data_IF_173161559175
#
_entry.id   IF_173161559175
#
_cell.length_a   1.000
_cell.length_b   1.000
_cell.length_c   1.000
_cell.angle_alpha   90.00
_cell.angle_beta   90.00
_cell.angle_gamma   90.00
#
_symmetry.space_group_name_H-M   'P 1'
#
loop_
_entity.id
_entity.type
_entity.pdbx_description
1 polymer ?
#
# COMPACT_ATOMS: atom_id res chain seq x y z
N UNK A 1 7.06 -26.63 15.39
CA UNK A 1 7.17 -24.78 15.47
C UNK A 1 6.15 -24.22 14.15
N UNK A 2 4.99 -23.43 14.17
CA UNK A 2 4.92 -22.90 13.07
C UNK A 2 5.92 -21.61 12.58
N UNK A 3 6.02 -21.27 11.34
CA UNK A 3 6.41 -19.93 10.61
C UNK A 3 5.53 -19.52 9.52
N UNK A 4 4.65 -18.91 9.49
CA UNK A 4 3.78 -18.28 8.38
C UNK A 4 3.70 -17.30 7.78
N UNK A 5 3.79 -17.11 6.34
CA UNK A 5 3.79 -16.19 5.69
C UNK A 5 2.58 -16.44 4.88
N UNK A 6 2.27 -15.04 4.52
CA UNK A 6 0.64 -14.63 3.63
C UNK A 6 0.61 -15.06 2.46
N UNK A 7 -0.08 -16.03 2.42
CA UNK A 7 -0.38 -16.38 0.75
C UNK A 7 -1.40 -15.54 0.19
N UNK A 8 -1.84 -14.45 -0.83
CA UNK A 8 -2.58 -13.59 -1.36
C UNK A 8 -3.58 -14.24 -1.72
N UNK A 9 -3.58 -15.77 -2.31
CA UNK A 9 -4.80 -16.35 -2.41
C UNK A 9 -5.66 -17.18 -1.36
N UNK A 10 -4.77 -17.05 0.46
CA UNK A 10 -5.28 -17.22 1.26
C UNK A 10 -6.77 -16.59 1.45
N UNK A 11 -8.04 -17.11 2.41
CA UNK A 11 -8.52 -16.42 2.75
C UNK A 11 -8.45 -14.97 3.35
N UNK A 12 -8.96 -13.35 2.98
CA UNK A 12 -8.57 -12.26 4.16
C UNK A 12 -8.27 -12.75 5.66
N UNK A 13 -7.54 -12.54 6.34
CA UNK A 13 -7.61 -12.44 7.85
C UNK A 13 -8.12 -11.07 8.55
N UNK A 14 -9.38 -11.74 9.06
CA UNK A 14 -10.48 -11.18 8.84
C UNK A 14 -10.27 -10.16 10.36
N UNK A 15 -10.27 -8.92 10.49
CA UNK A 15 -10.70 -8.15 11.75
C UNK A 15 -11.74 -7.39 12.24
N UNK A 16 -12.30 -7.28 13.23
CA UNK A 16 -14.05 -6.74 13.32
C UNK A 16 -13.57 -5.88 14.39
N UNK A 17 -13.13 -4.42 13.80
CA UNK A 17 -12.99 -3.10 14.65
C UNK A 17 -14.45 -2.13 13.92
N UNK A 18 -14.49 -1.41 15.03
CA UNK A 18 -15.38 -0.63 14.09
C UNK A 18 -14.65 0.81 13.69
N UNK A 19 -14.64 0.28 11.97
CA UNK A 19 -13.87 1.24 11.18
C UNK A 19 -14.63 2.70 11.34
N UNK A 20 -13.61 3.85 11.77
CA UNK A 20 -13.71 5.38 11.72
C UNK A 20 -14.26 5.57 10.63
N UNK A 21 -15.05 6.93 10.89
CA UNK A 21 -14.99 7.70 9.09
C UNK A 21 -13.60 7.95 8.73
N UNK A 22 -13.40 7.53 7.49
CA UNK A 22 -12.00 8.14 6.69
C UNK A 22 -12.92 9.24 5.63
N UNK A 23 -12.10 10.42 5.86
CA UNK A 23 -12.06 11.16 4.74
C UNK A 23 -11.10 11.41 3.51
N UNK A 24 -11.32 11.96 2.85
CA UNK A 24 -10.37 12.44 1.24
C UNK A 24 -9.08 13.41 1.72
N UNK A 25 -7.79 12.82 1.70
CA UNK A 25 -7.05 13.89 2.14
C UNK A 25 -6.32 14.53 0.94
N UNK A 26 -6.91 15.41 0.78
CA UNK A 26 -6.10 16.34 -0.61
C UNK A 26 -4.30 16.25 -0.12
N UNK A 27 -3.76 16.88 -1.39
CA UNK A 27 -2.52 16.25 -1.59
C UNK A 27 -1.93 17.54 -2.25
N UNK A 28 -1.02 18.45 -2.14
CA UNK A 28 -0.41 18.85 -3.73
C UNK A 28 1.55 17.97 -3.39
N UNK A 29 1.62 17.46 -4.37
CA UNK A 29 2.87 17.12 -4.79
C UNK A 29 3.84 17.86 -5.04
N UNK A 30 5.21 16.78 -4.92
CA UNK A 30 6.58 17.66 -5.06
C UNK A 30 6.49 18.58 -5.88
N UNK A 31 6.36 19.40 -6.81
CA UNK A 31 6.24 20.26 -7.47
C UNK A 31 5.72 21.21 -7.07
N UNK A 32 4.92 21.31 -6.44
CA UNK A 32 4.35 22.35 -5.24
C UNK A 32 3.06 23.04 -5.89
N UNK A 33 2.53 22.73 -6.97
CA UNK A 33 1.45 22.92 -7.78
C UNK A 33 0.37 21.47 -8.36
N UNK A 34 1.04 20.53 -8.67
CA UNK A 34 0.16 19.65 -8.94
C UNK A 34 -0.46 19.12 -7.32
N UNK A 35 -2.25 18.65 -7.75
CA UNK A 35 -3.48 18.86 -6.75
C UNK A 35 -3.90 17.37 -7.03
N UNK A 36 -3.77 16.93 -6.15
CA UNK A 36 -4.13 15.02 -5.97
C UNK A 36 -5.07 15.21 -4.50
N UNK A 37 -5.44 13.74 -4.58
CA UNK A 37 -6.86 13.70 -3.32
C UNK A 37 -6.53 12.14 -3.12
N UNK A 38 -6.09 11.54 -1.53
CA UNK A 38 -5.99 10.41 -1.58
C UNK A 38 -7.33 9.74 -1.02
N UNK A 39 -8.19 8.72 -1.89
CA UNK A 39 -9.29 8.71 -1.24
C UNK A 39 -9.47 7.18 -0.83
N UNK A 40 -10.18 7.34 0.50
CA UNK A 40 -10.42 5.86 1.09
C UNK A 40 -11.62 5.05 1.01
N UNK A 41 -10.89 3.61 0.51
CA UNK A 41 -11.69 2.25 0.13
C UNK A 41 -11.90 1.48 1.44
N UNK A 42 -12.90 1.28 1.66
CA UNK A 42 -13.44 -0.13 2.60
C UNK A 42 -13.79 -1.11 2.75
N UNK A 43 -14.50 -1.21 0.87
CA UNK A 43 -14.67 -2.47 0.60
C UNK A 43 -14.47 -2.28 -0.99
N UNK A 44 -14.07 -3.48 -1.46
CA UNK A 44 -14.55 -3.73 -3.31
C UNK A 44 -15.27 -3.00 -3.68
N UNK A 45 -16.57 -3.08 -3.43
CA UNK A 45 -17.83 -2.50 -4.38
C UNK A 45 -17.81 -1.32 -4.68
N UNK A 46 -16.91 -0.90 -3.56
CA UNK A 46 -16.70 1.09 -3.63
C UNK A 46 -16.07 1.40 -4.67
N UNK A 47 -15.14 0.48 -5.68
CA UNK A 47 -14.03 0.94 -6.42
C UNK A 47 -14.76 1.00 -7.81
N UNK A 48 -14.40 2.02 -8.69
CA UNK A 48 -14.45 1.68 -10.42
C UNK A 48 -13.90 0.23 -10.49
N UNK A 49 -15.06 -0.58 -11.35
CA UNK A 49 -14.49 -1.74 -12.11
C UNK A 49 -12.69 -1.52 -12.84
N UNK A 50 -12.97 -0.30 -13.76
CA UNK A 50 -12.00 0.22 -14.69
C UNK A 50 -10.92 0.69 -13.97
N UNK A 51 -10.65 1.03 -13.00
CA UNK A 51 -9.50 1.13 -11.90
C UNK A 51 -9.24 -0.13 -11.41
N UNK A 52 -9.76 -0.44 -10.60
CA UNK A 52 -9.81 -2.16 -10.12
C UNK A 52 -8.88 -2.71 -11.58
N UNK A 53 -9.09 -2.40 -12.60
CA UNK A 53 -8.48 -3.61 -13.66
C UNK A 53 -7.12 -2.68 -14.10
N UNK A 54 -7.24 -1.17 -13.95
CA UNK A 54 -6.00 -0.41 -14.36
C UNK A 54 -4.62 -0.70 -13.21
N UNK A 55 -5.04 -0.98 -11.74
CA UNK A 55 -4.41 -0.95 -10.47
C UNK A 55 -4.03 -2.46 -10.59
N UNK A 56 -4.48 -3.27 -11.01
CA UNK A 56 -4.22 -5.29 -11.52
C UNK A 56 -3.27 -4.93 -12.04
N UNK A 57 -3.07 -4.20 -13.48
CA UNK A 57 -2.57 -4.02 -14.87
C UNK A 57 -0.68 -3.74 -13.61
N UNK A 58 -1.03 -2.54 -13.02
CA UNK A 58 -0.03 -1.73 -12.51
C UNK A 58 0.90 -2.88 -11.34
N UNK A 59 0.10 -3.41 -10.43
CA UNK A 59 0.80 -4.44 -9.59
C UNK A 59 1.41 -5.93 -10.74
N UNK A 60 0.60 -6.10 -11.92
CA UNK A 60 1.67 -6.95 -13.28
C UNK A 60 2.42 -6.48 -13.85
N UNK A 61 2.80 -4.97 -13.65
CA UNK A 61 3.87 -5.02 -14.60
C UNK A 61 5.32 -4.96 -13.43
N UNK A 62 4.86 -3.94 -12.14
CA UNK A 62 5.79 -4.27 -10.91
C UNK A 62 6.60 -5.81 -10.69
N UNK A 63 5.90 -6.96 -10.69
CA UNK A 63 5.88 -8.46 -10.59
C UNK A 63 6.68 -8.73 -12.15
N UNK A 64 5.94 -8.08 -13.36
CA UNK A 64 6.74 -8.43 -14.25
C UNK A 64 8.44 -8.03 -14.36
N UNK A 65 9.08 -6.26 -13.45
CA UNK A 65 9.80 -6.14 -13.60
C UNK A 65 10.63 -7.15 -12.32
N UNK A 66 10.03 -7.88 -11.32
CA UNK A 66 10.53 -8.99 -10.79
C UNK A 66 11.87 -8.25 -9.63
N UNK A 67 11.65 -7.04 -9.51
CA UNK A 67 12.65 -6.00 -8.38
C UNK A 67 12.10 -5.42 -7.12
N UNK A 68 10.31 -5.94 -6.90
CA UNK A 68 9.79 -5.13 -6.17
C UNK A 68 8.81 -5.53 -5.09
N UNK A 69 8.21 -7.10 -5.64
CA UNK A 69 7.27 -7.70 -5.32
C UNK A 69 8.39 -9.28 -5.38
N UNK A 70 7.63 -10.52 -4.35
CA UNK A 70 8.22 -11.28 -4.03
C UNK A 70 7.65 -12.48 -5.46
N UNK A 71 6.48 -12.27 -5.62
CA UNK A 71 5.26 -12.94 -6.45
C UNK A 71 6.35 -13.12 -8.00
N UNK A 72 6.01 -14.41 -9.00
CA UNK A 72 6.69 -14.53 -9.70
C UNK A 72 5.58 -14.41 -10.92
N UNK A 73 4.41 -14.50 -10.51
CA UNK A 73 3.18 -14.52 -11.31
C UNK A 73 2.03 -13.10 -11.23
N UNK A 74 1.55 -12.91 -12.69
CA UNK A 74 0.71 -11.46 -12.46
C UNK A 74 -0.82 -12.13 -11.53
N UNK A 75 -0.83 -11.54 -10.43
CA UNK A 75 -2.64 -11.71 -9.72
C UNK A 75 -3.17 -11.51 -10.78
N UNK A 76 -4.62 -12.67 -10.91
CA UNK A 76 -5.65 -12.49 -11.86
C UNK A 76 -6.51 -11.41 -11.45
N UNK A 77 -7.39 -10.56 -12.12
CA UNK A 77 -8.20 -9.57 -11.90
C UNK A 77 -9.09 -9.61 -11.06
N UNK A 78 -9.80 -11.50 -10.70
CA UNK A 78 -10.49 -11.68 -9.89
C UNK A 78 -10.37 -12.01 -8.53
N UNK A 79 -8.86 -12.21 -8.33
CA UNK A 79 -8.42 -12.21 -6.78
C UNK A 79 -7.93 -10.81 -6.54
N UNK A 80 -7.10 -10.03 -7.75
CA UNK A 80 -6.55 -8.92 -7.05
C UNK A 80 -7.73 -7.81 -6.70
N UNK A 81 -8.87 -7.81 -6.89
CA UNK A 81 -9.72 -6.89 -6.66
C UNK A 81 -10.17 -7.13 -4.79
N UNK A 82 -10.22 -8.56 -4.37
CA UNK A 82 -10.69 -9.36 -3.30
C UNK A 82 -9.45 -8.83 -2.50
N UNK A 83 -8.40 -8.78 -2.54
CA UNK A 83 -6.89 -9.30 -2.13
C UNK A 83 -6.54 -7.53 -1.56
N UNK A 84 -6.28 -6.56 -2.59
CA UNK A 84 -6.06 -5.11 -2.32
C UNK A 84 -6.73 -4.53 -1.83
N UNK A 85 -8.32 -4.59 -1.93
CA UNK A 85 -9.38 -4.15 -1.65
C UNK A 85 -10.09 -4.76 0.07
N UNK A 86 -9.53 -5.90 0.24
CA UNK A 86 -9.51 -7.04 1.19
C UNK A 86 -10.74 -6.53 2.35
N UNK A 87 -9.66 -5.02 2.86
CA UNK A 87 -9.77 -4.59 4.54
C UNK A 87 -9.89 -2.96 4.52
N UNK A 88 -8.82 -2.46 4.02
CA UNK A 88 -9.10 -0.74 3.74
C UNK A 88 -7.85 -0.97 2.66
N UNK A 89 -8.12 0.01 1.62
CA UNK A 89 -7.30 0.43 0.57
C UNK A 89 -7.42 2.33 0.41
N UNK A 90 -5.97 2.29 -0.06
CA UNK A 90 -6.02 3.79 -0.84
C UNK A 90 -5.98 4.30 -2.28
N UNK A 91 -6.51 4.83 -2.65
CA UNK A 91 -6.22 5.44 -4.34
C UNK A 91 -5.69 6.94 -3.99
N UNK A 92 -4.66 7.53 -4.53
CA UNK A 92 -4.52 8.60 -4.59
C UNK A 92 -4.54 9.19 -6.10
N UNK A 93 -5.26 9.70 -6.54
CA UNK A 93 -6.03 10.43 -7.64
C UNK A 93 -5.63 12.06 -8.32
N UNK A 94 -5.54 12.35 -9.18
CA UNK A 94 -5.21 13.80 -9.70
C UNK A 94 -6.49 14.35 -9.42
N UNK A 95 -6.27 15.75 -9.18
CA UNK A 95 -7.88 16.80 -8.36
C UNK A 95 -8.01 17.02 -7.55
N UNK A 96 -8.66 18.06 -6.73
CA UNK A 96 -9.49 18.60 -5.81
C UNK A 96 -10.45 17.99 -5.28
N UNK A 97 -11.41 18.09 -4.12
CA UNK A 97 -12.74 17.96 -4.39
C UNK A 97 -13.40 16.36 -4.50
N UNK A 98 -12.48 15.48 -4.74
CA UNK A 98 -12.99 14.23 -4.77
C UNK A 98 -13.72 13.67 -4.03
N UNK A 99 -14.63 12.79 -3.94
CA UNK A 99 -15.44 11.72 -3.04
C UNK A 99 -15.06 10.43 -3.21
N UNK A 100 -15.29 9.51 -3.03
CA UNK A 100 -15.17 7.71 -3.19
C UNK A 100 -16.41 8.01 -4.25
N UNK A 101 -17.83 8.53 -4.05
CA UNK A 101 -18.89 8.70 -4.87
C UNK A 101 -18.81 9.34 -6.17
N UNK A 102 -17.97 10.54 -5.80
CA UNK A 102 -17.48 10.97 -7.20
C UNK A 102 -16.73 10.32 -8.26
N UNK A 103 -15.70 9.26 -7.34
CA UNK A 103 -15.40 8.79 -8.29
C UNK A 103 -16.10 7.53 -8.92
N UNK A 104 -16.96 6.98 -8.33
CA UNK A 104 -17.97 5.74 -8.95
C UNK A 104 -18.44 6.14 -9.83
N UNK A 105 -19.09 7.47 -9.53
CA UNK A 105 -20.13 8.46 -10.68
C UNK A 105 -19.17 8.40 -11.69
N UNK A 106 -18.05 8.70 -11.93
CA UNK A 106 -16.63 9.06 -13.16
C UNK A 106 -16.37 7.67 -13.79
N UNK A 107 -16.62 6.31 -13.00
CA UNK A 107 -16.21 5.37 -13.52
C UNK A 107 -17.39 4.87 -14.47
N UNK A 108 -18.38 5.07 -13.73
CA UNK A 108 -19.96 5.11 -14.39
C UNK A 108 -20.41 5.29 -15.72
N UNK A 109 -20.16 6.74 -16.21
CA UNK A 109 -20.39 7.75 -17.11
C UNK A 109 -18.76 7.58 -18.33
N UNK A 110 -18.45 6.78 -18.23
CA UNK A 110 -17.62 6.62 -19.33
C UNK A 110 -16.21 6.32 -19.17
N UNK A 111 -15.36 6.21 -20.34
CA UNK A 111 -13.86 5.94 -19.82
C UNK A 111 -13.01 6.67 -19.29
N UNK A 112 -12.68 6.46 -18.29
CA UNK A 112 -11.53 7.06 -17.56
C UNK A 112 -10.37 6.68 -17.56
N UNK A 113 -9.62 7.87 -18.33
CA UNK A 113 -8.05 7.29 -18.20
C UNK A 113 -7.37 7.77 -17.09
N UNK A 114 -7.07 6.16 -16.64
CA UNK A 114 -6.76 6.09 -15.31
C UNK A 114 -4.88 6.11 -15.32
N UNK A 115 -4.80 5.73 -16.49
CA UNK A 115 -3.22 5.90 -16.85
C UNK A 115 -2.61 7.56 -16.67
N UNK A 116 -2.98 8.61 -16.60
CA UNK A 116 -3.10 9.69 -16.17
C UNK A 116 -3.69 10.38 -14.69
N UNK A 117 -5.02 9.73 -14.29
CA UNK A 117 -5.26 10.28 -13.19
C UNK A 117 -4.84 9.62 -12.15
N UNK A 118 -4.73 7.88 -12.28
CA UNK A 118 -4.04 7.59 -10.76
C UNK A 118 -2.99 7.75 -10.59
N UNK A 119 -2.41 8.59 -9.52
CA UNK A 119 -1.23 8.34 -8.87
C UNK A 119 -0.78 6.71 -8.20
N UNK A 120 -1.19 6.37 -8.13
CA UNK A 120 -0.89 5.29 -6.87
C UNK A 120 -1.56 4.67 -6.13
N UNK A 121 -1.77 3.71 -5.01
CA UNK A 121 -2.80 3.17 -4.36
C UNK A 121 -1.44 2.26 -2.97
N UNK A 122 -2.33 2.48 -1.79
CA UNK A 122 -1.85 1.25 -0.71
C UNK A 122 -2.86 0.78 -0.65
N UNK A 123 -2.75 -0.71 0.18
CA UNK A 123 -3.81 -1.51 1.50
C UNK A 123 -2.78 -1.29 2.54
N UNK A 124 -4.13 -1.62 3.53
CA UNK A 124 -3.90 -2.28 4.89
C UNK A 124 -4.89 -3.05 5.14
N UNK A 125 -3.95 -4.16 5.79
CA UNK A 125 -4.59 -5.55 6.53
C UNK A 125 -3.53 -5.86 7.47
N UNK A 126 -4.33 -6.73 8.45
CA UNK A 126 -3.68 -7.63 9.31
C UNK A 126 -2.45 -8.45 8.47
N UNK A 127 -1.15 -8.42 9.28
CA UNK A 127 0.05 -9.10 8.72
C UNK A 127 -0.09 -10.06 9.36
N UNK A 128 -0.58 -10.38 10.53
CA UNK A 128 -0.94 -12.06 10.87
C UNK A 128 -1.86 -12.26 11.48
N UNK A 129 -2.85 -13.51 11.92
CA UNK A 129 -4.16 -14.14 11.86
C UNK A 129 -4.12 -14.06 13.44
N UNK A 130 -5.32 -14.22 14.12
CA UNK A 130 -5.86 -14.40 15.67
C UNK A 130 -5.02 -12.99 16.24
N UNK A 131 -4.85 -13.54 17.21
CA UNK A 131 -3.76 -12.80 18.60
C UNK A 131 -2.78 -11.33 18.46
N UNK A 132 -2.30 -11.78 16.91
CA UNK A 132 -1.45 -11.02 16.20
C UNK A 132 -1.97 -10.14 14.99
N UNK A 133 -3.04 -10.36 15.03
CA UNK A 133 -3.91 -9.55 13.77
C UNK A 133 -3.75 -7.89 14.14
N UNK A 134 -3.28 -7.23 15.63
CA UNK A 134 -3.33 -5.62 15.55
C UNK A 134 -1.68 -5.49 14.88
N UNK A 135 -1.11 -6.16 14.45
CA UNK A 135 -0.04 -5.98 13.61
C UNK A 135 -0.62 -5.75 12.39
N UNK A 136 -0.23 -4.42 11.28
CA UNK A 136 -0.69 -4.91 10.00
C UNK A 136 0.61 -4.39 9.49
N UNK A 137 -0.01 -4.84 7.72
CA UNK A 137 0.97 -4.92 6.74
C UNK A 137 0.55 -3.87 5.95
N UNK A 138 1.08 -3.49 4.47
CA UNK A 138 0.68 -2.45 3.68
C UNK A 138 1.69 -3.17 2.30
N UNK A 139 0.76 -2.80 0.96
CA UNK A 139 1.76 -2.63 0.13
C UNK A 139 1.60 -1.61 -0.63
N UNK A 140 2.26 -1.30 -1.36
CA UNK A 140 2.06 0.18 -2.01
C UNK A 140 2.56 -0.25 -3.82
N UNK A 141 1.51 1.15 -4.31
CA UNK A 141 1.95 0.89 -6.03
C UNK A 141 2.25 2.70 -5.85
N UNK A 142 2.46 2.90 -7.42
CA UNK A 142 3.10 4.32 -7.69
C UNK A 142 3.13 4.07 -8.95
N UNK A 143 2.56 4.65 -9.75
CA UNK A 143 2.52 4.73 -11.68
C UNK A 143 3.31 5.15 -11.81
N UNK A 144 4.10 4.08 -12.82
CA UNK A 144 5.42 4.41 -13.01
C UNK A 144 5.46 5.26 -13.80
N UNK A 145 4.56 6.17 -14.55
CA UNK A 145 4.68 7.28 -15.52
C UNK A 145 4.79 8.55 -15.08
N UNK A 146 4.31 8.67 -13.27
CA UNK A 146 3.97 9.59 -12.36
C UNK A 146 5.47 9.83 -11.50
N UNK A 147 6.72 8.93 -11.32
CA UNK A 147 7.55 8.64 -10.34
C UNK A 147 8.19 9.96 -10.35
N UNK A 148 8.96 10.68 -8.84
CA UNK A 148 9.92 11.58 -8.43
C UNK A 148 8.67 12.73 -8.29
N UNK A 149 7.55 12.38 -8.24
CA UNK A 149 6.61 13.78 -7.22
C UNK A 149 6.21 13.78 -6.39
N UNK A 150 6.96 12.78 -5.85
CA UNK A 150 6.92 12.43 -3.85
C UNK A 150 5.30 11.30 -3.21
N UNK A 151 4.70 11.01 -4.74
CA UNK A 151 4.06 9.81 -3.95
C UNK A 151 3.93 9.26 -3.24
N UNK A 152 5.05 8.43 -3.43
CA UNK A 152 5.35 6.89 -2.08
C UNK A 152 5.16 7.65 -0.94
N UNK A 153 5.76 8.71 -0.70
CA UNK A 153 6.49 9.46 0.08
C UNK A 153 4.07 10.41 0.78
N UNK A 154 3.97 10.99 0.03
CA UNK A 154 2.67 11.24 0.70
C UNK A 154 2.01 10.17 0.80
N UNK A 155 1.68 8.86 0.07
CA UNK A 155 0.71 7.52 0.15
C UNK A 155 1.82 6.95 1.60
N UNK A 156 2.85 7.40 1.85
CA UNK A 156 3.30 6.64 3.25
C UNK A 156 2.72 7.71 4.49
N UNK A 157 2.05 8.69 4.40
CA UNK A 157 2.02 9.59 5.58
C UNK A 157 0.48 9.08 5.63
N UNK A 158 -0.13 8.91 4.52
CA UNK A 158 -1.55 8.53 4.80
C UNK A 158 -1.94 7.22 5.49
N UNK A 159 -0.99 6.38 4.89
CA UNK A 159 -0.87 4.76 5.56
C UNK A 159 -0.76 5.18 7.36
N UNK A 160 0.04 5.84 7.56
CA UNK A 160 0.72 6.32 9.25
C UNK A 160 -0.59 6.92 9.49
N UNK A 161 -1.13 7.63 8.91
CA UNK A 161 -2.41 8.48 9.58
C UNK A 161 -3.56 7.50 9.72
N UNK A 162 -3.64 6.78 8.67
CA UNK A 162 -5.10 5.95 8.68
C UNK A 162 -4.82 4.31 9.08
N UNK A 163 -3.46 3.52 9.70
CA UNK A 163 -3.83 2.32 10.01
C UNK A 163 -3.78 3.05 11.43
N UNK A 164 -3.92 3.50 12.39
CA UNK A 164 -3.83 3.47 13.75
C UNK A 164 -5.42 3.70 14.15
N UNK A 165 -6.29 4.55 12.93
CA UNK A 165 -7.63 4.45 13.17
C UNK A 165 -8.55 3.25 12.94
N UNK A 166 -7.75 2.21 11.96
CA UNK A 166 -7.97 1.27 11.77
C UNK A 166 -8.13 0.09 12.76
N UNK A 167 -7.76 1.28 14.16
CA UNK A 167 -7.10 -0.21 15.33
C UNK A 167 -5.80 -0.90 15.56
N UNK A 168 -4.62 -0.51 14.49
CA UNK A 168 -3.67 -1.00 14.05
C UNK A 168 -3.12 -0.80 15.13
N UNK A 169 -2.18 -1.41 16.14
CA UNK A 169 -1.18 -0.69 16.76
C UNK A 169 0.41 -0.71 16.42
N UNK A 170 1.13 -1.38 15.70
CA UNK A 170 1.93 -1.75 14.89
C UNK A 170 1.93 -1.73 13.61
N UNK A 171 2.71 -2.03 12.37
CA UNK A 171 3.17 -1.90 11.32
C UNK A 171 4.06 -2.97 11.45
N UNK A 172 4.23 -3.90 10.05
CA UNK A 172 5.40 -4.86 9.47
C UNK A 172 5.77 -4.66 8.01
N UNK A 173 6.47 -4.15 7.44
CA UNK A 173 6.86 -4.68 6.29
C UNK A 173 8.04 -5.52 6.24
N UNK A 174 7.36 -7.03 5.73
CA UNK A 174 8.20 -8.24 5.87
C UNK A 174 9.26 -8.50 4.75
N UNK A 175 9.40 -7.77 3.76
CA UNK A 175 10.14 -8.05 2.72
C UNK A 175 10.40 -6.76 1.72
N UNK A 176 11.21 -5.98 2.11
CA UNK A 176 11.70 -4.53 1.75
C UNK A 176 13.16 -5.17 1.21
N UNK A 177 13.14 -5.32 0.15
CA UNK A 177 14.54 -5.76 -0.70
C UNK A 177 15.21 -4.00 -0.17
N UNK A 178 17.09 -4.42 -0.01
CA UNK A 178 17.74 -3.70 0.38
C UNK A 178 17.54 -2.94 -0.84
N UNK A 179 17.83 -3.53 -2.02
CA UNK A 179 17.86 -2.99 -3.70
C UNK A 179 16.96 -2.13 -3.71
N UNK A 180 15.48 -2.03 -3.03
CA UNK A 180 14.62 -1.13 -3.51
C UNK A 180 14.94 0.37 -2.60
N UNK A 181 16.44 1.44 -3.11
CA UNK A 181 16.84 2.29 -2.48
C UNK A 181 15.82 3.48 -2.66
N UNK A 182 14.82 3.36 -3.19
CA UNK A 182 14.01 4.46 -3.09
C UNK A 182 12.97 4.11 -2.07
N UNK A 183 12.45 2.68 -1.98
CA UNK A 183 11.28 2.18 -1.01
C UNK A 183 11.83 2.10 0.60
N UNK A 184 13.69 2.33 0.88
CA UNK A 184 13.86 2.13 1.82
C UNK A 184 14.28 3.88 2.29
N UNK A 185 14.27 4.67 1.21
CA UNK A 185 14.32 5.89 1.92
C UNK A 185 13.00 6.31 2.38
N UNK A 186 12.02 5.97 1.79
CA UNK A 186 11.04 6.51 2.24
C UNK A 186 10.29 6.19 3.66
N UNK A 187 10.66 4.70 4.02
CA UNK A 187 10.26 4.05 4.94
C UNK A 187 11.38 4.29 6.13
N UNK A 188 12.38 4.59 6.04
CA UNK A 188 13.46 5.51 7.03
C UNK A 188 13.22 6.76 7.49
N UNK A 189 13.05 7.71 6.17
CA UNK A 189 12.54 8.95 6.46
C UNK A 189 11.00 9.20 7.01
N UNK A 190 10.15 8.19 7.26
CA UNK A 190 8.77 8.26 7.76
C UNK A 190 8.74 7.70 9.40
N UNK A 191 10.21 7.16 9.63
CA UNK A 191 10.30 6.82 10.89
C UNK A 191 10.22 5.26 11.52
N UNK A 192 9.88 4.63 10.39
CA UNK A 192 10.14 3.16 10.21
C UNK A 192 11.35 2.88 10.93
N UNK A 193 11.63 1.80 11.81
CA UNK A 193 12.64 1.35 12.13
C UNK A 193 12.74 -0.10 11.52
N UNK A 194 14.30 -0.35 11.40
CA UNK A 194 14.90 -1.14 11.19
C UNK A 194 14.89 -2.44 12.05
N UNK A 195 13.90 -3.25 12.02
CA UNK A 195 13.81 -4.54 13.37
C UNK A 195 14.45 -5.15 12.71
N UNK A 196 14.64 -6.11 11.37
CA UNK A 196 14.92 -6.86 10.66
C UNK A 196 15.69 -7.30 9.32
N UNK A 197 16.20 -8.11 9.66
CA UNK A 197 16.98 -8.53 8.00
C UNK A 197 17.00 -10.28 7.64
N UNK A 198 16.07 -10.58 6.68
CA UNK A 198 16.41 -11.53 5.80
C UNK A 198 17.39 -11.91 4.98
N UNK A 199 18.27 -12.44 5.15
CA UNK A 199 19.31 -12.87 4.43
C UNK A 199 19.26 -13.86 3.43
N UNK A 200 19.82 -13.47 1.88
CA UNK A 200 19.87 -13.84 0.85
C UNK A 200 18.33 -14.63 0.44
N UNK A 201 17.27 -13.45 0.70
CA UNK A 201 15.86 -14.20 0.77
C UNK A 201 15.41 -13.86 -0.42
N UNK A 202 15.74 -13.27 -1.79
CA UNK A 202 15.52 -13.20 -3.41
C UNK A 202 16.27 -13.03 -4.51
N UNK A 203 15.61 -13.88 -5.23
CA UNK A 203 16.39 -13.99 -6.50
C UNK A 203 15.54 -12.59 -6.92
N UNK A 204 16.22 -11.59 -7.81
CA UNK A 204 15.34 -10.35 -8.82
C UNK A 204 15.79 -10.88 -9.86
N UNK A 205 15.47 -9.75 -10.76
CA UNK A 205 15.70 -10.17 -12.26
C UNK A 205 16.61 -9.01 -12.66
N UNK A 206 16.64 -7.95 -11.53
CA UNK A 206 17.91 -7.04 -12.11
C UNK A 206 19.38 -7.09 -11.53
N UNK A 207 19.12 -8.72 -10.78
CA UNK A 207 20.14 -8.79 -10.10
C UNK A 207 20.64 -10.33 -10.20
N UNK A 208 20.99 -10.58 -11.42
CA UNK A 208 21.37 -12.24 -11.80
C UNK A 208 22.58 -12.92 -10.96
N UNK A 209 22.37 -14.12 -10.57
CA UNK A 209 23.41 -14.81 -10.04
C UNK A 209 23.41 -14.24 -8.41
N UNK A 210 22.71 -13.03 -8.14
CA UNK A 210 23.05 -12.57 -6.81
C UNK A 210 21.77 -12.69 -5.80
N UNK A 211 22.45 -13.38 -4.90
CA UNK A 211 20.51 -13.39 -3.31
C UNK A 211 20.41 -12.38 -3.37
N UNK A 212 19.45 -11.55 -2.81
CA UNK A 212 19.26 -10.41 -2.52
C UNK A 212 18.72 -10.17 -1.20
N UNK A 213 19.03 -8.99 0.09
CA UNK A 213 19.11 -9.50 1.45
C UNK A 213 17.27 -8.64 1.23
N UNK A 214 16.56 -9.02 2.61
CA UNK A 214 15.48 -8.08 2.96
C UNK A 214 15.40 -7.14 3.92
N UNK A 215 15.01 -6.11 4.12
CA UNK A 215 14.81 -5.79 5.84
C UNK A 215 13.37 -5.57 6.14
N UNK A 216 12.94 -5.98 7.27
CA UNK A 216 12.29 -6.00 7.89
C UNK A 216 11.35 -4.56 8.56
N UNK A 217 11.10 -4.02 8.06
CA UNK A 217 10.88 -2.76 9.12
C UNK A 217 9.57 -2.34 9.75
N UNK A 218 9.56 -2.23 11.51
CA UNK A 218 8.06 -2.03 12.03
C UNK A 218 8.41 -0.29 12.18
N UNK A 219 7.06 -0.04 12.38
CA UNK A 219 6.74 1.27 13.10
C UNK A 219 5.49 0.96 14.52
N UNK A 220 5.96 1.29 15.37
CA UNK A 220 4.88 1.49 16.94
C UNK A 220 4.19 2.84 16.73
N UNK A 221 2.75 2.50 16.29
CA UNK A 221 1.73 3.96 16.38
C UNK A 221 1.40 4.05 17.69
N UNK A 222 1.54 3.18 18.63
CA UNK A 222 1.38 3.84 20.29
C UNK A 222 2.70 4.47 20.85
N UNK A 223 3.75 4.59 20.24
CA UNK A 223 5.04 5.08 20.89
C UNK A 223 5.12 6.34 20.72
N UNK A 224 3.96 7.10 20.07
CA UNK A 224 3.48 8.63 19.92
C UNK A 224 2.57 9.17 20.86
N UNK A 225 1.97 8.66 21.77
CA UNK A 225 1.43 9.15 22.73
C UNK A 225 1.92 9.29 23.89
N UNK A 226 3.25 8.24 24.42
CA UNK A 226 3.79 8.37 24.89
C UNK A 226 5.42 9.69 25.17
N UNK A 227 5.25 10.16 24.01
CA UNK A 227 6.30 11.42 24.20
C UNK A 227 5.46 13.34 23.91
N UNK A 228 3.81 13.00 24.67
CA UNK A 228 3.00 13.93 24.87
C UNK A 228 2.97 14.46 26.33
N UNK A 229 3.80 13.61 26.76
CA UNK A 229 3.27 13.24 28.68
C UNK A 229 4.29 13.20 29.19
N UNK A 230 5.81 13.31 28.84
CA UNK A 230 6.87 13.77 29.50
C UNK A 230 7.29 15.43 29.07
#
# INVERSE_FOLDING_TARGET
MPAMLDDPTSPPIKRTTPISSFTPTPVTLRDGTTRATILPFTSPSQVPPSLTSFLCTQLALEIAAGDTYPMLDPLPLETFGPYWFSTFAAVMVLGEGLSVESLGEMGEMGEVEWEDRCLGSFYVKPNYPGRSSHVCNGGFLVNAKKRNLGIGKALGRAYLEWAPRLGFTYSVFNLVYETNVASCKIWDSLGFERIGRVKKCAVLKSFPGRKVDAIVYGYDFEGEEDKASV
#
